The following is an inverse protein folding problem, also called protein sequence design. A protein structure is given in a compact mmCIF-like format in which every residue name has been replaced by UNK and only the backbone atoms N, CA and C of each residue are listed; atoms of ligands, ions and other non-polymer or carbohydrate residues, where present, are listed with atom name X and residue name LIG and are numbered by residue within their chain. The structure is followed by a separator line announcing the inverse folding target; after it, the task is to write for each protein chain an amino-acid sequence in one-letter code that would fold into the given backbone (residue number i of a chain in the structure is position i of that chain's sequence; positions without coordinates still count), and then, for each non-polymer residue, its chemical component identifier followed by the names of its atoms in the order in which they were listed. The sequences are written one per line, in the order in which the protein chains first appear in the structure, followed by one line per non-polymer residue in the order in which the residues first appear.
data_IF_029159966527
#
_entry.id   IF_029159966527
#
_cell.length_a   1.000
_cell.length_b   1.000
_cell.length_c   1.000
_cell.angle_alpha   90.00
_cell.angle_beta   90.00
_cell.angle_gamma   90.00
#
_symmetry.space_group_name_H-M   'P 1'
#
loop_
_entity.id
_entity.type
_entity.pdbx_description
1 polymer ?
#
# COMPACT_ATOMS: atom_id res chain seq x y z
N UNK A 1 -12.84 -6.65 -15.16
CA UNK A 1 -13.44 -4.99 -14.71
C UNK A 1 -12.46 -4.62 -13.56
N UNK A 2 -12.34 -3.29 -14.11
CA UNK A 2 -11.34 -2.48 -13.58
C UNK A 2 -12.19 -2.15 -11.88
N UNK A 3 -11.88 -2.94 -10.69
CA UNK A 3 -12.53 -2.67 -9.49
C UNK A 3 -11.67 -1.31 -8.97
N UNK A 4 -12.70 -0.61 -8.59
CA UNK A 4 -12.09 0.71 -7.53
C UNK A 4 -11.49 0.58 -6.69
N UNK A 5 -10.05 0.61 -6.32
CA UNK A 5 -9.38 0.10 -5.34
C UNK A 5 -10.04 1.40 -3.89
N UNK A 6 -9.57 1.25 -3.11
CA UNK A 6 -9.88 1.95 -1.74
C UNK A 6 -8.48 2.17 -1.18
N UNK A 7 -8.15 3.69 -0.86
CA UNK A 7 -6.88 3.18 0.28
C UNK A 7 -7.40 3.68 1.48
N UNK A 8 -6.95 2.65 2.55
CA UNK A 8 -7.12 3.25 3.61
C UNK A 8 -5.41 3.86 4.56
N UNK A 9 -5.37 4.83 5.09
CA UNK A 9 -3.97 5.06 5.48
C UNK A 9 -4.03 5.34 7.10
N UNK A 10 -3.45 5.18 7.48
CA UNK A 10 -2.95 4.89 9.51
C UNK A 10 -1.50 5.68 9.53
N UNK A 11 -1.79 6.41 10.13
CA UNK A 11 -0.34 7.41 10.72
C UNK A 11 0.18 6.57 11.11
N UNK A 12 -0.84 6.03 12.37
CA UNK A 12 0.72 4.90 13.25
C UNK A 12 0.62 3.56 12.76
N UNK A 13 0.22 3.20 11.43
CA UNK A 13 0.44 1.61 11.38
C UNK A 13 -0.52 0.90 11.17
N UNK A 14 -0.51 -0.95 11.15
CA UNK A 14 -1.68 -1.63 11.24
C UNK A 14 -1.03 -2.66 12.09
N UNK A 15 -1.93 -3.44 12.99
CA UNK A 15 -1.50 -4.30 13.34
C UNK A 15 -1.38 -5.66 12.72
N UNK A 16 -0.95 -6.74 12.58
CA UNK A 16 -0.39 -7.73 11.31
C UNK A 16 -1.75 -8.47 11.34
N UNK A 17 -2.69 -8.62 12.62
CA UNK A 17 -3.86 -9.59 11.91
C UNK A 17 -4.84 -8.29 11.01
N UNK A 18 -4.55 -6.92 11.11
CA UNK A 18 -5.55 -6.11 10.14
C UNK A 18 -4.67 -5.97 8.43
N UNK A 19 -3.11 -6.18 8.68
CA UNK A 19 -2.62 -6.77 7.25
C UNK A 19 -3.56 -7.65 6.48
N UNK A 20 -3.49 -8.90 7.58
CA UNK A 20 -3.55 -10.24 6.82
C UNK A 20 -5.28 -10.34 6.28
N UNK A 21 -6.13 -9.94 7.04
CA UNK A 21 -7.18 -10.00 6.71
C UNK A 21 -7.55 -9.13 5.88
N UNK A 22 -7.24 -8.22 5.14
CA UNK A 22 -7.47 -7.43 4.10
C UNK A 22 -6.57 -7.78 3.01
N UNK A 23 -5.92 -8.80 3.00
CA UNK A 23 -5.25 -9.79 1.92
C UNK A 23 -5.77 -10.48 1.45
N UNK A 24 -5.35 -11.30 0.11
CA UNK A 24 -6.31 -12.31 -0.54
C UNK A 24 -6.36 -12.23 -2.49
N UNK A 25 -6.56 -13.21 -2.93
CA UNK A 25 -6.72 -13.62 -4.23
C UNK A 25 -7.43 -11.97 -4.95
N UNK A 26 -8.12 -11.07 -4.76
CA UNK A 26 -8.72 -9.98 -5.47
C UNK A 26 -8.58 -8.50 -4.14
N UNK A 27 -7.60 -8.08 -3.78
CA UNK A 27 -7.84 -6.85 -3.15
C UNK A 27 -8.35 -5.89 -3.30
N UNK A 28 -9.07 -5.07 -2.75
CA UNK A 28 -9.84 -3.94 -3.15
C UNK A 28 -9.76 -3.10 -2.56
N UNK A 29 -8.49 -2.93 -1.77
CA UNK A 29 -7.83 -1.78 -0.47
C UNK A 29 -6.27 -1.86 -0.78
N UNK A 30 -5.75 -0.76 -0.54
CA UNK A 30 -4.53 -0.56 0.16
C UNK A 30 -3.98 -0.40 1.16
N UNK A 31 -3.62 -0.74 1.72
CA UNK A 31 -3.09 -0.34 2.75
C UNK A 31 -1.77 0.85 3.19
N UNK A 32 -1.88 1.88 3.67
CA UNK A 32 -0.39 3.17 3.52
C UNK A 32 -0.73 2.96 4.99
N UNK A 33 0.56 3.53 5.42
CA UNK A 33 1.12 4.00 6.85
C UNK A 33 1.77 5.02 6.39
N UNK A 34 2.26 5.83 8.19
CA UNK A 34 2.97 7.22 7.76
C UNK A 34 4.34 7.30 7.20
N UNK A 35 4.64 5.90 7.11
CA UNK A 35 6.28 5.89 6.12
C UNK A 35 5.99 6.24 5.11
N UNK A 36 4.98 5.45 4.35
CA UNK A 36 4.26 5.91 2.92
C UNK A 36 4.09 7.25 2.67
N UNK A 37 3.45 7.96 3.42
CA UNK A 37 3.06 9.54 3.50
C UNK A 37 4.32 10.25 3.66
N UNK A 38 5.80 9.95 4.87
CA UNK A 38 6.85 10.38 5.04
C UNK A 38 7.53 10.01 3.55
N UNK A 39 7.68 9.30 2.87
CA UNK A 39 8.87 9.31 1.73
C UNK A 39 8.06 9.87 0.52
N UNK A 40 6.81 10.07 0.68
CA UNK A 40 6.22 11.07 -0.47
C UNK A 40 6.27 12.30 -0.44
N UNK A 41 6.10 12.89 0.93
CA UNK A 41 6.60 14.12 1.19
C UNK A 41 7.58 14.60 1.37
N UNK A 42 9.06 13.93 1.44
CA UNK A 42 10.51 14.17 1.32
C UNK A 42 11.32 13.67 0.22
N UNK A 43 10.11 13.98 -0.94
CA UNK A 43 9.90 13.83 -2.23
C UNK A 43 11.21 12.74 -2.71
N UNK A 44 11.42 11.47 -2.07
CA UNK A 44 11.89 10.37 -2.22
C UNK A 44 11.50 9.56 -3.61
N UNK A 45 10.12 9.62 -3.35
CA UNK A 45 9.14 9.10 -4.90
C UNK A 45 7.85 9.93 -4.89
N UNK A 46 7.19 10.19 -6.20
CA UNK A 46 6.22 10.94 -6.36
C UNK A 46 4.96 10.22 -5.31
N UNK A 47 3.92 10.49 -4.62
CA UNK A 47 2.86 10.00 -4.55
C UNK A 47 2.21 9.31 -5.62
N UNK A 48 1.61 9.33 -6.68
CA UNK A 48 1.39 8.67 -7.82
C UNK A 48 1.64 7.78 -8.37
N UNK A 49 3.27 7.46 -7.98
CA UNK A 49 4.06 6.46 -8.55
C UNK A 49 3.82 5.61 -7.26
N UNK A 50 4.22 5.96 -5.82
CA UNK A 50 3.76 5.09 -4.97
C UNK A 50 2.84 3.65 -5.11
N UNK A 51 1.96 5.01 -4.94
CA UNK A 51 0.41 4.45 -5.20
C UNK A 51 0.19 3.08 -6.17
N UNK A 52 1.25 3.70 -7.49
CA UNK A 52 0.66 2.29 -8.24
C UNK A 52 1.69 1.47 -8.73
N UNK A 53 2.82 1.19 -7.62
CA UNK A 53 3.65 0.02 -7.29
C UNK A 53 2.96 -0.26 -6.46
N UNK A 54 2.51 -0.07 -5.55
CA UNK A 54 2.27 -0.89 -4.32
C UNK A 54 0.46 -1.44 -4.90
N UNK A 55 0.07 -0.67 -6.13
CA UNK A 55 -0.98 -1.70 -6.30
C UNK A 55 -0.63 -2.52 -7.28
N UNK A 56 0.23 -2.77 -8.17
CA UNK A 56 0.99 -3.78 -8.58
C UNK A 56 1.55 -4.81 -7.71
N UNK A 57 1.89 -4.54 -6.97
CA UNK A 57 2.33 -5.74 -5.59
C UNK A 57 1.04 -6.49 -5.91
N UNK A 58 0.33 -5.71 -4.76
CA UNK A 58 -0.96 -6.17 -4.39
C UNK A 58 -1.68 -7.19 -5.25
N UNK A 59 -1.61 -6.65 -6.81
CA UNK A 59 -2.23 -7.02 -7.80
C UNK A 59 -1.45 -8.62 -7.87
N UNK A 60 0.25 -8.77 -8.06
CA UNK A 60 0.74 -10.16 -7.95
C UNK A 60 0.81 -10.45 -6.87
N UNK A 61 0.99 -10.72 -5.64
CA UNK A 61 0.82 -11.22 -4.16
C UNK A 61 -0.38 -11.59 -3.79
N UNK A 62 -1.48 -10.46 -3.72
CA UNK A 62 -2.59 -10.50 -3.07
C UNK A 62 -2.51 -9.91 -1.59
N UNK A 63 -1.12 -9.43 -1.33
CA UNK A 63 -0.83 -8.37 0.11
C UNK A 63 -1.07 -6.80 -0.04
N UNK A 64 -1.82 -6.43 0.73
CA UNK A 64 -2.68 -5.53 0.36
C UNK A 64 -1.67 -4.14 1.35
N UNK A 65 -0.59 -4.31 1.55
CA UNK A 65 0.47 -4.02 2.61
C UNK A 65 2.12 -4.26 2.46
N UNK A 66 2.74 -3.06 1.83
CA UNK A 66 3.91 -3.81 1.57
C UNK A 66 4.79 -2.28 2.35
N UNK A 67 5.85 -2.50 3.16
CA UNK A 67 6.71 -1.68 3.50
C UNK A 67 7.33 -0.73 2.18
N UNK A 68 6.89 0.94 2.66
CA UNK A 68 7.68 1.95 1.96
C UNK A 68 9.24 2.04 1.49
N UNK A 69 9.69 1.24 2.13
CA UNK A 69 11.50 1.73 2.08
C UNK A 69 11.35 0.22 0.77
N UNK A 70 10.43 -0.51 1.47
CA UNK A 70 10.91 -2.01 0.09
C UNK A 70 10.46 -1.55 -1.07
N UNK A 71 9.27 -0.49 -1.40
CA UNK A 71 8.92 -0.48 -2.68
C UNK A 71 9.94 0.53 -3.15
N UNK A 72 10.73 1.29 -2.97
CA UNK A 72 11.77 2.25 -3.55
C UNK A 72 12.93 1.58 -3.89
N UNK A 73 13.35 0.51 -2.99
CA UNK A 73 14.39 -0.62 -3.32
C UNK A 73 15.36 0.38 -2.59
#
# INVERSE_FOLDING_TARGET
MDNTLGLFISINGYEPTAKALNSGSRPVLILLDGADLMIALDDRIAFPQLLLRKKQHAARTGETFIDAATIIG
#
